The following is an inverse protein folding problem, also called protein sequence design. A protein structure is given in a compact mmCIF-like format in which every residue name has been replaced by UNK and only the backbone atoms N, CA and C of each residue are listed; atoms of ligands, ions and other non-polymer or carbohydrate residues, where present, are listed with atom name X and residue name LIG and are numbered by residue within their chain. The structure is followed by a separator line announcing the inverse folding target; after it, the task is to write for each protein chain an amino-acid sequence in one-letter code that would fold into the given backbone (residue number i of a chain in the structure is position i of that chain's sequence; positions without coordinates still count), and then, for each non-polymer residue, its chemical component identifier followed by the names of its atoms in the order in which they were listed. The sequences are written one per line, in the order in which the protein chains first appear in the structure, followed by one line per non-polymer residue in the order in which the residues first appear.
data_IF_311097849637
#
_entry.id   IF_311097849637
#
_cell.length_a   1.000
_cell.length_b   1.000
_cell.length_c   1.000
_cell.angle_alpha   90.00
_cell.angle_beta   90.00
_cell.angle_gamma   90.00
#
_symmetry.space_group_name_H-M   'P 1'
#
loop_
_entity.id
_entity.type
_entity.pdbx_description
1 polymer ?
#
# COMPACT_ATOMS: atom_id res chain seq x y z
N UNK A 1 7.67 -26.53 10.90
CA UNK A 1 6.61 -26.34 10.21
C UNK A 1 6.63 -25.82 8.85
N UNK A 2 5.28 -24.98 8.29
CA UNK A 2 5.22 -24.64 7.37
C UNK A 2 4.91 -22.92 7.52
N UNK A 3 5.27 -22.26 6.77
CA UNK A 3 5.22 -20.55 6.64
C UNK A 3 3.85 -19.91 7.82
N UNK A 4 2.51 -20.83 6.98
CA UNK A 4 1.69 -20.47 7.62
C UNK A 4 1.20 -20.82 9.35
N UNK A 5 1.77 -22.11 9.42
CA UNK A 5 1.70 -22.66 10.91
C UNK A 5 2.41 -21.65 11.54
N UNK A 6 3.91 -21.88 11.53
CA UNK A 6 4.56 -20.85 11.60
C UNK A 6 3.83 -19.06 12.14
N UNK A 7 3.39 -18.99 11.47
CA UNK A 7 2.93 -17.25 11.82
C UNK A 7 1.74 -17.70 12.67
N UNK A 8 1.12 -18.12 12.72
CA UNK A 8 -0.27 -18.35 13.45
C UNK A 8 0.11 -18.93 14.70
N UNK A 9 1.26 -20.14 15.12
CA UNK A 9 1.45 -20.30 16.14
C UNK A 9 2.09 -18.84 17.31
N UNK A 10 3.02 -18.18 16.15
CA UNK A 10 3.64 -16.93 17.06
C UNK A 10 2.90 -16.23 17.21
N UNK A 11 1.55 -15.45 16.65
CA UNK A 11 0.42 -14.98 16.60
C UNK A 11 -0.39 -15.58 18.16
N UNK A 12 -0.29 -16.88 17.79
CA UNK A 12 -1.32 -17.04 19.51
C UNK A 12 -0.52 -17.30 20.34
N UNK A 13 1.30 -16.90 20.59
CA UNK A 13 2.36 -17.24 21.75
C UNK A 13 2.53 -18.26 21.72
N UNK A 14 2.14 -19.14 21.12
CA UNK A 14 3.20 -20.90 20.94
C UNK A 14 3.96 -20.71 20.85
N UNK A 15 4.60 -22.12 20.47
CA UNK A 15 6.11 -22.51 20.73
C UNK A 15 6.33 -22.35 18.94
N UNK A 16 7.51 -22.27 18.40
CA UNK A 16 7.53 -21.94 17.19
C UNK A 16 9.11 -22.55 17.04
N UNK A 17 9.74 -22.99 16.00
CA UNK A 17 10.78 -23.83 15.50
C UNK A 17 11.48 -22.82 14.96
N UNK A 18 11.44 -21.24 14.30
CA UNK A 18 11.76 -20.20 14.07
C UNK A 18 11.20 -19.06 14.32
N UNK A 19 11.57 -17.86 14.69
CA UNK A 19 10.55 -16.64 14.72
C UNK A 19 10.43 -16.39 13.16
N UNK A 20 8.99 -16.24 12.52
CA UNK A 20 8.41 -15.61 11.39
C UNK A 20 9.19 -14.69 11.11
N UNK A 21 9.67 -14.69 9.74
CA UNK A 21 9.96 -13.31 8.96
C UNK A 21 9.56 -12.79 8.04
N UNK A 22 9.64 -11.80 8.07
CA UNK A 22 8.82 -10.83 6.12
C UNK A 22 9.73 -9.88 6.47
N UNK A 23 10.72 -9.39 5.21
CA UNK A 23 10.97 -8.42 4.44
C UNK A 23 10.45 -7.53 3.23
N UNK A 24 10.12 -6.02 3.45
CA UNK A 24 9.58 -5.54 2.41
C UNK A 24 10.17 -4.53 1.74
N UNK A 25 10.08 -3.99 0.42
CA UNK A 25 10.36 -2.85 -0.51
C UNK A 25 9.46 -2.40 -1.10
N UNK A 26 9.60 -1.40 -1.62
CA UNK A 26 9.34 -0.91 -3.24
C UNK A 26 10.49 -1.70 -4.37
N UNK A 27 9.17 -1.25 -5.52
CA UNK A 27 9.75 -2.00 -6.55
C UNK A 27 9.35 -1.28 -7.57
N UNK A 28 10.08 0.30 -7.63
CA UNK A 28 9.32 1.40 -8.52
C UNK A 28 9.35 0.90 -10.18
N UNK A 29 9.59 0.23 -10.80
CA UNK A 29 9.93 -0.28 -12.00
C UNK A 29 8.48 -1.35 -12.62
N UNK A 30 7.92 -1.71 -11.04
CA UNK A 30 7.39 -3.29 -11.52
C UNK A 30 6.17 -2.64 -10.36
N UNK A 31 5.76 -2.15 -9.81
CA UNK A 31 4.75 -1.33 -8.90
C UNK A 31 3.73 -0.47 -9.44
N UNK A 32 3.46 -0.59 -10.95
CA UNK A 32 2.30 0.33 -11.47
C UNK A 32 1.47 -0.60 -12.66
N UNK A 33 1.41 -1.91 -12.35
CA UNK A 33 0.63 -2.71 -13.01
C UNK A 33 0.48 -3.81 -11.87
N UNK A 34 -0.88 -4.17 -11.53
CA UNK A 34 -0.94 -5.81 -10.73
C UNK A 34 -0.52 -6.80 -11.13
N UNK A 35 -0.82 -6.93 -12.55
CA UNK A 35 0.40 -8.48 -12.66
C UNK A 35 2.33 -8.15 -12.39
N UNK A 36 2.62 -7.00 -12.64
CA UNK A 36 4.02 -7.13 -12.30
C UNK A 36 4.26 -6.84 -10.77
N UNK A 37 3.49 -6.19 -10.27
CA UNK A 37 3.32 -6.06 -8.63
C UNK A 37 3.56 -7.52 -8.07
N UNK A 38 2.78 -8.49 -8.88
CA UNK A 38 2.72 -9.28 -7.86
C UNK A 38 3.56 -10.63 -8.62
N UNK A 39 4.20 -10.33 -9.87
CA UNK A 39 5.18 -11.39 -10.20
C UNK A 39 6.81 -11.16 -9.13
N UNK A 40 6.79 -9.58 -9.11
CA UNK A 40 8.08 -9.45 -8.33
C UNK A 40 8.12 -9.92 -6.49
N UNK A 41 6.79 -9.63 -5.97
CA UNK A 41 6.37 -9.99 -4.73
C UNK A 41 6.33 -11.28 -4.67
N UNK A 42 5.85 -12.28 -5.50
CA UNK A 42 6.11 -13.87 -5.36
C UNK A 42 7.62 -13.87 -5.44
N UNK A 43 8.30 -13.38 -6.62
CA UNK A 43 9.86 -13.62 -6.76
C UNK A 43 10.65 -13.44 -5.77
N UNK A 44 10.72 -11.88 -4.92
CA UNK A 44 10.96 -11.84 -3.65
C UNK A 44 11.06 -12.31 -2.29
N UNK A 45 9.70 -12.98 -2.19
CA UNK A 45 9.34 -14.57 -1.51
C UNK A 45 9.57 -15.49 -1.61
N UNK A 46 9.83 -15.91 -2.44
CA UNK A 46 10.64 -17.29 -2.86
C UNK A 46 12.23 -17.33 -3.01
N UNK A 47 12.67 -16.06 -3.12
CA UNK A 47 14.09 -15.61 -2.98
C UNK A 47 14.84 -15.90 -1.65
N UNK A 48 14.07 -15.10 -0.81
CA UNK A 48 14.48 -14.42 0.79
C UNK A 48 13.76 -15.86 1.35
N UNK A 49 12.67 -16.85 1.22
CA UNK A 49 12.04 -17.57 1.65
C UNK A 49 11.13 -17.30 2.97
N UNK A 50 10.94 -16.27 2.07
CA UNK A 50 9.80 -15.19 3.50
C UNK A 50 8.67 -16.10 4.16
N UNK A 51 8.34 -16.32 5.30
CA UNK A 51 7.02 -16.60 5.98
C UNK A 51 5.83 -16.18 5.57
N UNK A 52 5.68 -14.67 5.44
CA UNK A 52 4.74 -14.45 5.21
C UNK A 52 5.24 -13.17 4.14
N UNK A 53 4.06 -12.31 3.34
CA UNK A 53 3.79 -11.20 2.07
C UNK A 53 3.65 -10.14 2.78
N UNK A 54 4.12 -9.11 3.02
CA UNK A 54 3.38 -7.61 2.63
C UNK A 54 3.36 -6.90 1.30
N UNK A 55 2.71 -6.91 0.53
CA UNK A 55 2.22 -6.29 -0.63
C UNK A 55 2.67 -4.94 -0.36
N UNK A 56 3.73 -4.42 -1.58
CA UNK A 56 4.10 -3.05 -1.48
C UNK A 56 3.76 -2.44 -2.74
N UNK A 57 2.13 -1.96 -3.08
CA UNK A 57 2.35 -1.21 -4.28
C UNK A 57 2.70 0.48 -3.82
N UNK A 58 2.90 1.72 -4.57
CA UNK A 58 3.27 2.43 -5.02
C UNK A 58 2.85 3.37 -3.62
N UNK A 59 3.78 4.26 -2.90
CA UNK A 59 3.43 4.71 -1.33
C UNK A 59 2.01 5.64 -1.36
N UNK A 60 1.92 6.39 -2.38
CA UNK A 60 0.97 7.22 -2.64
C UNK A 60 -0.67 6.32 -3.93
N UNK A 61 -0.41 4.73 -3.37
CA UNK A 61 -1.10 4.37 -4.23
C UNK A 61 -2.66 4.08 -3.75
N UNK A 62 -3.18 4.59 -2.68
CA UNK A 62 -4.48 5.68 -2.69
C UNK A 62 -5.20 6.71 -2.76
N UNK A 63 -4.03 7.41 -3.56
CA UNK A 63 -4.46 8.75 -3.71
C UNK A 63 -4.07 9.05 -5.38
N UNK A 64 -3.52 8.41 -5.74
CA UNK A 64 -3.59 8.22 -7.53
C UNK A 64 -4.86 8.56 -8.13
N UNK A 65 -5.69 7.98 -7.81
CA UNK A 65 -7.29 7.96 -8.60
C UNK A 65 -7.98 9.32 -7.98
N UNK A 66 -7.43 10.26 -7.20
CA UNK A 66 -7.89 11.36 -7.12
C UNK A 66 -7.12 12.38 -7.61
N UNK A 67 -5.76 12.03 -8.71
CA UNK A 67 -5.31 12.80 -9.26
C UNK A 67 -3.55 12.89 -8.80
N UNK A 68 -3.32 12.52 -7.75
CA UNK A 68 -2.19 12.53 -7.37
C UNK A 68 -0.98 12.01 -8.66
N UNK A 69 0.38 12.60 -8.34
CA UNK A 69 1.38 11.36 -9.31
C UNK A 69 2.48 11.76 -8.41
N UNK A 70 3.57 10.90 -8.83
CA UNK A 70 4.63 10.40 -8.09
C UNK A 70 5.71 10.05 -8.97
N UNK A 71 7.73 10.73 -9.11
CA UNK A 71 7.85 9.83 -9.99
C UNK A 71 9.25 9.36 -8.91
N UNK A 72 9.71 7.97 -9.45
CA UNK A 72 10.76 7.44 -9.16
C UNK A 72 11.93 8.36 -9.33
N UNK A 73 12.90 8.83 -7.96
CA UNK A 73 13.98 9.78 -8.14
C UNK A 73 15.27 8.97 -7.91
N UNK A 74 15.22 7.43 -7.99
CA UNK A 74 16.29 6.81 -7.36
C UNK A 74 16.65 6.79 -5.73
N UNK A 75 15.73 7.00 -5.16
CA UNK A 75 15.44 6.76 -4.07
C UNK A 75 15.86 5.19 -3.74
N UNK A 76 17.03 5.27 -2.86
CA UNK A 76 17.64 3.33 -2.11
C UNK A 76 16.37 2.51 -2.04
N UNK A 77 15.11 2.82 -1.17
CA UNK A 77 14.00 1.66 -0.43
C UNK A 77 13.28 2.07 -1.74
N UNK A 78 13.35 2.15 -3.25
CA UNK A 78 12.40 2.50 -3.94
C UNK A 78 10.87 3.58 -3.64
N UNK A 79 11.17 4.11 -2.90
CA UNK A 79 10.22 5.31 -2.62
C UNK A 79 10.00 6.10 -3.65
N UNK A 80 8.92 6.35 -4.28
CA UNK A 80 8.61 7.81 -5.44
C UNK A 80 8.53 8.80 -4.65
N UNK A 81 9.05 9.96 -5.23
CA UNK A 81 8.13 11.37 -4.63
C UNK A 81 6.98 12.25 -4.93
N UNK A 82 5.81 12.01 -4.50
CA UNK A 82 4.94 12.90 -4.97
C UNK A 82 5.14 14.05 -5.68
N UNK A 83 4.82 13.90 -7.35
CA UNK A 83 5.22 15.54 -7.51
C UNK A 83 4.04 16.24 -7.94
N UNK A 84 2.67 15.82 -7.63
CA UNK A 84 1.19 16.43 -7.62
C UNK A 84 0.36 15.86 -6.62
N UNK A 85 -0.28 17.50 -6.09
CA UNK A 85 -0.69 16.79 -4.89
C UNK A 85 -2.51 17.50 -5.00
N UNK A 86 -3.28 16.28 -4.93
CA UNK A 86 -4.79 16.54 -5.69
C UNK A 86 -5.06 17.81 -4.77
N UNK A 87 -5.26 18.18 -3.15
CA UNK A 87 -5.20 19.17 -2.64
C UNK A 87 -4.40 19.96 -2.05
N UNK A 88 -4.04 20.93 -2.43
CA UNK A 88 -3.25 22.46 -2.16
C UNK A 88 -3.86 23.39 -1.76
N UNK A 89 -4.80 23.50 -1.12
CA UNK A 89 -5.70 24.58 -0.88
C UNK A 89 -7.08 23.47 0.09
N UNK A 90 -6.90 24.50 1.36
CA UNK A 90 -8.39 23.93 1.99
C UNK A 90 -9.68 24.19 1.29
N UNK A 91 -10.16 24.52 0.23
CA UNK A 91 -11.13 24.84 -1.16
C UNK A 91 -11.20 23.69 -1.80
N UNK A 92 -9.77 22.83 -2.01
CA UNK A 92 -9.68 21.67 -3.32
C UNK A 92 -10.49 20.29 -2.40
N UNK A 93 -10.46 20.53 -1.12
CA UNK A 93 -11.73 19.40 -0.46
C UNK A 93 -12.86 18.91 -1.12
N UNK A 94 -13.66 20.22 -1.27
CA UNK A 94 -14.89 20.09 -1.71
C UNK A 94 -15.15 19.62 -3.43
N UNK A 95 -14.16 19.54 -3.56
CA UNK A 95 -13.68 18.97 -4.98
C UNK A 95 -13.53 17.81 -5.13
N UNK A 96 -13.33 17.31 -3.90
CA UNK A 96 -13.12 15.37 -4.13
C UNK A 96 -14.14 14.62 -3.79
N UNK A 97 -14.57 13.60 -4.76
CA UNK A 97 -15.17 13.15 -4.97
C UNK A 97 -15.26 11.60 -4.87
N UNK A 98 -15.81 10.53 -4.29
CA UNK A 98 -15.69 9.30 -4.32
C UNK A 98 -15.59 8.80 -5.21
N UNK A 99 -14.05 7.71 -5.07
CA UNK A 99 -13.79 6.77 -5.78
C UNK A 99 -14.29 5.47 -5.66
N UNK A 100 -14.91 4.52 -6.10
CA UNK A 100 -14.97 3.36 -6.58
C UNK A 100 -13.85 2.54 -5.72
N UNK A 101 -13.54 1.70 -5.12
CA UNK A 101 -12.89 0.62 -4.40
C UNK A 101 -12.27 -0.51 -5.39
N UNK A 102 -13.17 -0.73 -6.72
CA UNK A 102 -13.06 -1.50 -7.13
C UNK A 102 -12.78 -0.70 -8.83
N UNK A 103 -12.32 0.41 -8.74
CA UNK A 103 -11.74 1.29 -10.02
C UNK A 103 -10.25 1.97 -9.82
N UNK A 104 -9.89 2.10 -10.94
CA UNK A 104 -8.37 3.27 -10.59
C UNK A 104 -7.31 1.89 -10.39
N UNK A 105 -7.00 2.58 -9.69
CA UNK A 105 -5.21 1.86 -9.01
C UNK A 105 -5.74 1.25 -7.86
N UNK A 106 -6.76 1.35 -7.38
CA UNK A 106 -6.85 0.60 -6.17
C UNK A 106 -7.62 -0.65 -6.80
N UNK A 107 -8.50 -0.58 -7.90
CA UNK A 107 -8.62 -2.82 -8.58
C UNK A 107 -7.47 -2.92 -9.04
N UNK A 108 -6.48 -2.20 -9.28
CA UNK A 108 -4.92 -2.64 -9.56
C UNK A 108 -4.49 -3.55 -8.25
N UNK A 109 -4.52 -2.38 -7.49
CA UNK A 109 -4.03 -3.08 -5.78
C UNK A 109 -4.50 -4.29 -5.71
N UNK A 110 -6.07 -4.59 -5.89
CA UNK A 110 -6.93 -5.53 -5.31
C UNK A 110 -6.58 -6.77 -6.32
N UNK A 111 -5.93 -6.85 -7.47
CA UNK A 111 -6.02 -7.49 -8.30
C UNK A 111 -4.83 -8.42 -8.18
N UNK A 112 -3.65 -7.08 -7.78
CA UNK A 112 -2.41 -8.12 -7.41
C UNK A 112 -2.60 -8.81 -6.04
N UNK A 113 -2.89 -8.22 -5.20
CA UNK A 113 -3.15 -9.31 -4.47
C UNK A 113 -3.91 -11.25 -4.46
N UNK A 114 -4.75 -10.96 -5.37
CA UNK A 114 -5.43 -12.39 -6.07
C UNK A 114 -4.70 -12.39 -6.50
N UNK A 115 -3.70 -11.84 -7.39
CA UNK A 115 -2.56 -12.72 -8.29
C UNK A 115 -1.71 -13.26 -7.42
N UNK A 116 -1.14 -13.02 -6.07
CA UNK A 116 -0.43 -13.21 -5.07
C UNK A 116 -0.96 -14.51 -4.56
N UNK A 117 -2.10 -13.84 -4.19
CA UNK A 117 -2.52 -15.27 -3.72
C UNK A 117 -2.49 -16.72 -4.27
N UNK A 118 -3.22 -16.54 -5.75
CA UNK A 118 -2.87 -17.93 -6.87
C UNK A 118 -2.07 -17.90 -6.42
N UNK A 119 -0.84 -17.71 -6.52
CA UNK A 119 0.42 -18.01 -6.98
C UNK A 119 1.55 -18.77 -5.40
N UNK A 120 0.75 -17.75 -4.16
CA UNK A 120 1.70 -18.66 -3.48
C UNK A 120 0.61 -19.39 -2.54
N UNK A 121 -0.89 -19.96 -2.60
CA UNK A 121 -1.85 -20.93 -2.61
C UNK A 121 -2.06 -20.45 -0.83
N UNK A 122 -2.20 -21.45 -0.24
CA UNK A 122 -2.90 -21.08 1.44
C UNK A 122 -1.70 -21.17 2.58
N UNK A 123 -0.21 -21.61 2.17
CA UNK A 123 0.85 -21.73 2.41
C UNK A 123 1.67 -20.56 3.40
N UNK A 124 1.05 -19.45 2.62
CA UNK A 124 2.15 -18.02 2.94
C UNK A 124 1.02 -17.21 2.89
N UNK A 125 0.92 -16.75 4.12
CA UNK A 125 -0.13 -15.34 4.82
C UNK A 125 0.13 -14.49 3.94
N UNK A 126 -0.79 -13.54 3.51
CA UNK A 126 -0.51 -12.38 2.06
C UNK A 126 -1.04 -10.89 3.58
N UNK A 127 -0.37 -9.79 3.89
CA UNK A 127 -0.77 -8.76 4.38
C UNK A 127 -0.98 -7.20 3.13
N UNK A 128 -2.13 -6.31 3.46
CA UNK A 128 -2.19 -5.27 2.73
C UNK A 128 -1.57 -4.15 3.52
N UNK A 129 -1.10 -3.50 3.35
CA UNK A 129 -1.58 -2.01 4.06
C UNK A 129 -2.27 -1.00 3.70
N UNK A 130 -3.44 -0.63 4.49
CA UNK A 130 -3.87 0.23 4.70
C UNK A 130 -4.15 1.22 5.23
N UNK A 131 -3.67 2.92 4.69
CA UNK A 131 -3.69 3.60 5.14
C UNK A 131 -5.05 4.43 6.06
N UNK A 132 -4.72 4.96 6.92
CA UNK A 132 -6.27 5.69 7.80
C UNK A 132 -7.01 6.98 6.78
N UNK A 133 -8.05 7.28 6.99
CA UNK A 133 -8.30 8.18 6.41
C UNK A 133 -7.34 9.47 6.50
N UNK A 134 -6.90 9.92 7.48
CA UNK A 134 -5.79 11.14 7.60
C UNK A 134 -4.89 10.67 7.67
N UNK A 135 -4.18 9.91 7.56
CA UNK A 135 -2.79 9.24 6.59
C UNK A 135 -2.85 9.90 5.16
N UNK A 136 -4.47 9.13 4.18
CA UNK A 136 -4.36 9.70 2.97
C UNK A 136 -4.86 11.05 2.80
N UNK A 137 -4.98 11.98 3.38
CA UNK A 137 -5.98 13.19 3.89
C UNK A 137 -4.47 14.18 3.48
N UNK A 138 -3.74 13.69 4.69
CA UNK A 138 -2.07 14.16 4.68
C UNK A 138 -1.27 13.67 3.54
N UNK A 139 -1.39 12.74 2.88
CA UNK A 139 -0.73 12.60 1.76
C UNK A 139 -1.33 13.53 0.25
N UNK A 140 -2.44 13.35 0.24
CA UNK A 140 -3.06 14.42 -0.79
C UNK A 140 -3.11 15.70 -0.66
N UNK A 141 -2.80 16.18 0.84
CA UNK A 141 -2.44 17.45 1.10
C UNK A 141 -1.09 18.08 0.99
N UNK A 142 -0.26 17.01 1.32
CA UNK A 142 1.29 17.40 1.18
C UNK A 142 1.41 17.90 2.77
N UNK A 143 0.83 16.99 3.81
CA UNK A 143 0.71 17.50 4.75
C UNK A 143 0.11 18.91 5.44
N UNK A 144 -0.81 19.17 4.89
CA UNK A 144 -1.51 20.88 4.91
C UNK A 144 -3.16 19.84 5.53
N UNK A 145 -3.36 19.12 5.76
CA UNK A 145 -4.80 18.36 6.14
C UNK A 145 -4.68 19.21 7.47
N UNK A 146 -3.68 19.15 8.62
CA UNK A 146 -4.07 19.73 9.67
C UNK A 146 -4.06 21.63 10.09
N UNK A 147 -3.84 21.57 9.18
CA UNK A 147 -3.77 23.57 9.26
C UNK A 147 -5.18 23.59 8.07
N UNK A 148 -5.84 22.86 7.41
CA UNK A 148 -7.31 23.12 6.71
C UNK A 148 -8.15 22.89 7.41
N UNK A 149 -7.58 22.20 8.43
CA UNK A 149 -8.75 21.38 9.20
C UNK A 149 -8.98 22.33 10.99
N UNK A 150 -7.99 23.19 10.74
CA UNK A 150 -8.05 24.58 11.73
C UNK A 150 -8.58 25.59 11.38
N UNK A 151 -8.11 25.87 10.10
CA UNK A 151 -9.10 27.09 9.20
C UNK A 151 -10.21 26.51 8.75
N UNK A 152 -10.72 25.60 7.91
CA UNK A 152 -11.98 25.38 7.60
C UNK A 152 -12.19 23.98 7.65
N UNK A 153 -12.81 23.94 9.63
CA UNK A 153 -13.16 22.00 9.15
C UNK A 153 -14.06 21.58 8.62
N UNK A 154 -15.42 22.69 8.50
CA UNK A 154 -16.34 21.65 7.69
C UNK A 154 -16.16 21.35 6.15
N UNK A 155 -15.26 22.32 5.55
CA UNK A 155 -15.16 21.66 4.48
C UNK A 155 -14.22 20.19 4.38
N UNK A 156 -13.47 20.17 5.16
CA UNK A 156 -12.42 18.97 5.55
C UNK A 156 -13.26 17.89 5.50
N UNK A 157 -14.21 18.09 6.32
CA UNK A 157 -15.53 16.96 6.93
C UNK A 157 -16.67 16.68 6.31
N UNK A 158 -16.91 17.40 5.22
CA UNK A 158 -17.97 16.69 3.90
C UNK A 158 -17.45 15.24 3.19
#
# INVERSE_FOLDING_TARGET
MTSRERVIAALRGQEVDRPPVSLWRHFPNQDQTATDLAAVTVQWQEMLGLDFIKLMPPGDYATIDWGATSEFQGAPGGTRETTRFPVRQAEDWGSISRVPANSGFNAEVVRACSLVREAVGTDVPVLQTIFSPLTIASKMSNGKVVDHLREKPAIVHE
#
